data_IF_995162990039
#
_entry.id   IF_995162990039
#
_cell.length_a   1.000
_cell.length_b   1.000
_cell.length_c   1.000
_cell.angle_alpha   90.00
_cell.angle_beta   90.00
_cell.angle_gamma   90.00
#
_symmetry.space_group_name_H-M   'P 1'
#
loop_
_entity.id
_entity.type
_entity.pdbx_description
1 polymer ?
#
# COMPACT_ATOMS: atom_id res chain seq x y z
N UNK A 1 -3.87 -25.48 5.41
CA UNK A 1 -3.63 -25.66 6.87
C UNK A 1 -3.72 -27.33 6.82
N UNK A 2 -2.14 -27.75 8.08
CA UNK A 2 -1.49 -29.10 8.33
C UNK A 2 -3.43 -30.25 8.41
N UNK A 3 -3.29 -31.30 7.60
CA UNK A 3 -4.38 -32.39 7.59
C UNK A 3 -4.23 -32.69 8.78
N UNK A 4 -5.72 -32.85 9.74
CA UNK A 4 -6.09 -33.02 10.91
C UNK A 4 -5.88 -31.94 12.04
N UNK A 5 -5.80 -30.68 11.41
CA UNK A 5 -6.16 -29.63 12.45
C UNK A 5 -7.50 -29.56 12.58
N UNK A 6 -7.99 -29.19 13.79
CA UNK A 6 -9.19 -28.87 14.41
C UNK A 6 -9.81 -27.64 14.76
N UNK A 7 -10.47 -26.72 14.13
CA UNK A 7 -11.56 -25.54 14.56
C UNK A 7 -12.18 -25.79 15.67
N UNK A 8 -11.39 -24.76 16.72
CA UNK A 8 -12.31 -24.53 17.63
C UNK A 8 -13.38 -24.04 17.74
N UNK A 9 -12.74 -22.41 17.52
CA UNK A 9 -13.91 -21.20 17.19
C UNK A 9 -13.59 -20.53 15.68
N UNK A 10 -14.71 -19.69 15.20
CA UNK A 10 -14.20 -18.62 14.33
C UNK A 10 -14.93 -17.07 14.99
N UNK A 11 -14.07 -16.20 15.39
CA UNK A 11 -14.80 -15.31 16.02
C UNK A 11 -14.33 -13.99 14.85
N UNK A 12 -15.49 -12.71 14.39
CA UNK A 12 -15.28 -11.74 13.82
C UNK A 12 -14.45 -11.10 14.71
N UNK A 13 -13.44 -10.56 13.84
CA UNK A 13 -12.70 -9.56 14.26
C UNK A 13 -11.93 -8.27 13.54
N UNK A 14 -11.81 -7.40 14.31
CA UNK A 14 -11.07 -5.85 13.30
C UNK A 14 -12.48 -5.84 12.71
N UNK A 15 -11.98 -4.18 11.60
CA UNK A 15 -12.47 -3.57 10.69
C UNK A 15 -11.93 -3.81 9.67
N UNK A 16 -12.45 -3.81 8.45
CA UNK A 16 -11.72 -3.59 6.95
C UNK A 16 -13.24 -3.09 5.68
N UNK A 17 -12.56 -2.19 5.16
CA UNK A 17 -13.59 -1.52 4.31
C UNK A 17 -13.73 -2.58 2.84
N UNK A 18 -12.87 -3.89 3.36
CA UNK A 18 -12.70 -4.79 1.52
C UNK A 18 -13.07 -5.79 2.27
N UNK A 19 -12.94 -6.86 3.39
CA UNK A 19 -12.61 -7.98 3.56
C UNK A 19 -14.02 -8.28 4.71
N UNK A 20 -14.13 -9.21 4.84
CA UNK A 20 -14.84 -10.16 6.25
C UNK A 20 -13.49 -10.41 7.18
N UNK A 21 -13.24 -10.36 8.07
CA UNK A 21 -11.92 -10.74 9.07
C UNK A 21 -12.83 -11.59 10.32
N UNK A 22 -12.13 -12.54 10.72
CA UNK A 22 -12.00 -13.31 11.66
C UNK A 22 -10.79 -13.91 12.40
N UNK A 23 -10.99 -14.10 13.63
CA UNK A 23 -10.03 -14.93 14.37
C UNK A 23 -9.99 -15.91 14.52
N UNK A 24 -9.60 -17.49 14.17
CA UNK A 24 -10.00 -18.61 14.14
C UNK A 24 -8.89 -19.28 15.45
N UNK A 25 -9.37 -19.80 16.53
CA UNK A 25 -8.75 -20.63 17.11
C UNK A 25 -8.96 -21.86 16.16
N UNK A 26 -7.95 -23.07 16.77
CA UNK A 26 -7.58 -24.08 16.05
C UNK A 26 -6.48 -25.34 17.18
N UNK A 27 -6.90 -26.39 16.89
CA UNK A 27 -5.71 -27.56 17.46
C UNK A 27 -5.01 -28.28 16.52
N UNK A 28 -3.75 -28.06 16.59
CA UNK A 28 -3.39 -28.67 15.39
C UNK A 28 -3.23 -29.82 15.59
N UNK A 29 -2.45 -30.90 14.47
CA UNK A 29 -2.60 -32.39 14.78
C UNK A 29 -1.66 -33.05 16.47
N UNK A 30 -0.46 -32.28 16.46
CA UNK A 30 -0.05 -32.39 17.61
C UNK A 30 -0.39 -31.84 19.18
N UNK A 31 -1.43 -31.23 19.37
CA UNK A 31 -2.22 -31.21 20.13
C UNK A 31 -1.65 -29.62 20.58
N UNK A 32 -1.20 -28.50 19.96
CA UNK A 32 -1.13 -27.49 20.46
C UNK A 32 -1.95 -26.88 19.57
N UNK A 33 -2.32 -25.79 20.50
CA UNK A 33 -3.26 -24.87 20.36
C UNK A 33 -2.58 -23.41 19.44
N UNK A 34 -3.45 -22.89 18.27
CA UNK A 34 -2.77 -21.96 17.36
C UNK A 34 -3.83 -20.83 16.49
N UNK A 35 -3.54 -19.91 16.52
CA UNK A 35 -4.55 -18.85 15.79
C UNK A 35 -3.87 -18.26 14.66
N UNK A 36 -5.43 -18.08 13.77
CA UNK A 36 -5.26 -17.49 12.97
C UNK A 36 -5.77 -16.10 12.22
N UNK A 37 -5.50 -15.58 11.67
CA UNK A 37 -5.91 -14.69 11.03
C UNK A 37 -6.54 -14.88 9.82
N UNK A 38 -7.84 -14.89 9.22
CA UNK A 38 -9.26 -14.95 8.35
C UNK A 38 -9.51 -13.69 7.84
N UNK A 39 -8.99 -13.62 6.61
CA UNK A 39 -10.13 -12.59 5.70
C UNK A 39 -10.71 -13.53 4.85
N UNK A 40 -11.81 -12.95 4.25
CA UNK A 40 -12.73 -13.79 3.35
C UNK A 40 -13.38 -12.30 2.37
N UNK A 41 -13.38 -12.60 0.98
CA UNK A 41 -13.83 -11.22 0.18
C UNK A 41 -14.14 -11.94 -0.70
N UNK A 42 -15.42 -10.84 -1.41
CA UNK A 42 -16.06 -11.40 -2.71
C UNK A 42 -15.75 -9.88 -3.95
N UNK A 43 -16.31 -10.22 -4.70
CA UNK A 43 -16.71 -9.07 -6.24
C UNK A 43 -15.27 -9.36 -7.00
N UNK A 44 -14.56 -8.02 -7.74
CA UNK A 44 -13.78 -8.09 -8.55
C UNK A 44 -12.82 -7.28 -7.92
N UNK A 45 -11.57 -8.19 -7.67
CA UNK A 45 -10.42 -8.45 -7.20
C UNK A 45 -10.12 -8.89 -5.79
N UNK A 46 -11.19 -9.44 -5.25
CA UNK A 46 -11.22 -10.45 -4.01
C UNK A 46 -10.09 -11.41 -4.04
N UNK A 47 -9.99 -12.08 -5.28
CA UNK A 47 -8.87 -13.18 -5.66
C UNK A 47 -7.41 -12.31 -5.37
N UNK A 48 -7.16 -11.20 -6.07
CA UNK A 48 -5.95 -10.57 -5.83
C UNK A 48 -5.61 -10.27 -4.53
N UNK A 49 -6.52 -9.98 -3.84
CA UNK A 49 -6.60 -9.47 -2.48
C UNK A 49 -6.09 -10.85 -1.47
N UNK A 50 -6.96 -11.69 -1.82
CA UNK A 50 -5.89 -13.11 -1.59
C UNK A 50 -5.03 -13.84 -1.96
N UNK A 51 -4.66 -13.96 -2.84
CA UNK A 51 -3.92 -14.62 -3.61
C UNK A 51 -2.57 -13.74 -3.32
N UNK A 52 -2.95 -12.47 -3.81
CA UNK A 52 -1.87 -11.24 -3.56
C UNK A 52 -1.06 -11.16 -2.24
N UNK A 53 -1.92 -10.77 -1.67
CA UNK A 53 -1.60 -10.88 0.23
C UNK A 53 -0.53 -12.41 0.31
N UNK A 54 -1.18 -13.69 0.02
CA UNK A 54 -0.59 -14.49 0.55
C UNK A 54 0.73 -14.42 -0.06
N UNK A 55 0.90 -14.30 -1.61
CA UNK A 55 2.47 -13.95 -2.06
C UNK A 55 3.47 -12.98 -1.46
N UNK A 56 2.63 -12.10 -1.36
CA UNK A 56 3.20 -10.86 -0.69
C UNK A 56 3.70 -11.21 0.56
N UNK A 57 3.33 -11.83 1.58
CA UNK A 57 3.62 -12.37 3.10
C UNK A 57 4.87 -12.78 3.35
N UNK A 58 4.61 -14.00 1.80
CA UNK A 58 5.48 -14.98 1.49
C UNK A 58 6.75 -14.58 0.92
N UNK A 59 7.03 -13.20 -0.08
CA UNK A 59 8.42 -12.78 -0.57
C UNK A 59 8.87 -11.75 0.54
N UNK A 60 7.84 -11.36 1.58
CA UNK A 60 8.56 -10.46 2.94
C UNK A 60 9.39 -11.35 3.59
N UNK A 61 8.70 -12.06 4.56
CA UNK A 61 8.93 -13.31 5.19
C UNK A 61 9.97 -14.12 4.70
N UNK A 62 10.54 -14.46 3.20
CA UNK A 62 11.96 -14.49 3.08
C UNK A 62 12.72 -13.93 2.74
N UNK A 63 12.36 -12.50 2.69
CA UNK A 63 13.68 -11.55 3.14
C UNK A 63 14.01 -11.20 4.64
N UNK A 64 13.31 -10.69 5.15
CA UNK A 64 13.05 -10.29 6.40
C UNK A 64 12.08 -11.53 7.42
N UNK A 65 12.22 -12.25 7.82
CA UNK A 65 11.55 -13.72 9.13
C UNK A 65 10.74 -12.73 10.19
N UNK A 66 9.83 -12.55 9.74
CA UNK A 66 8.52 -12.22 11.09
C UNK A 66 8.11 -10.71 11.27
N UNK A 67 8.78 -10.05 9.81
CA UNK A 67 8.40 -8.54 9.46
C UNK A 67 7.11 -8.63 9.51
N UNK A 68 5.97 -9.64 8.56
CA UNK A 68 4.65 -9.72 8.78
C UNK A 68 4.39 -11.45 8.99
N UNK A 69 3.30 -11.43 9.33
CA UNK A 69 2.80 -12.45 10.13
C UNK A 69 2.69 -13.53 8.98
N UNK A 70 3.13 -14.70 9.35
CA UNK A 70 3.19 -15.79 8.17
C UNK A 70 2.46 -16.50 7.67
N UNK A 71 2.19 -16.17 6.38
CA UNK A 71 1.31 -16.64 5.69
C UNK A 71 0.93 -18.46 6.03
N UNK A 72 -0.15 -18.72 6.10
CA UNK A 72 -0.88 -20.31 6.33
C UNK A 72 -1.63 -20.49 4.90
N UNK A 73 -2.05 -19.98 4.12
CA UNK A 73 -2.79 -20.63 2.81
C UNK A 73 -3.44 -19.54 2.40
N UNK A 74 -3.85 -19.44 1.25
CA UNK A 74 -5.04 -18.99 -0.21
C UNK A 74 -6.18 -19.58 -0.01
N UNK A 75 -7.35 -19.84 -0.72
CA UNK A 75 -7.83 -20.44 -1.56
C UNK A 75 -8.97 -19.49 -2.03
N UNK A 76 -10.08 -20.11 -2.44
CA UNK A 76 -11.72 -20.07 -2.76
C UNK A 76 -12.78 -21.25 -2.36
N UNK A 77 -13.75 -20.57 -2.16
CA UNK A 77 -15.12 -21.52 -1.95
C UNK A 77 -16.20 -20.68 -2.17
N UNK A 78 -17.55 -21.90 -3.32
CA UNK A 78 -18.69 -21.33 -3.12
C UNK A 78 -19.34 -21.30 -2.32
N UNK A 79 -20.37 -19.36 -1.51
CA UNK A 79 -21.07 -19.58 -0.35
C UNK A 79 -22.62 -18.56 -1.49
N UNK A 80 -23.60 -19.35 -1.40
CA UNK A 80 -24.74 -18.84 -1.39
C UNK A 80 -24.74 -18.20 -2.70
N UNK A 81 -24.41 -19.03 -3.91
CA UNK A 81 -24.23 -18.74 -5.33
C UNK A 81 -23.17 -17.76 -5.57
N UNK A 82 -22.37 -17.28 -4.90
CA UNK A 82 -21.15 -16.25 -4.63
C UNK A 82 -20.08 -17.16 -4.64
N UNK A 83 -19.13 -16.80 -5.58
CA UNK A 83 -17.46 -17.27 -5.23
C UNK A 83 -16.37 -16.29 -3.94
N UNK A 84 -16.00 -16.98 -3.13
CA UNK A 84 -15.07 -16.33 -2.13
C UNK A 84 -13.94 -16.61 -2.18
N UNK A 85 -12.71 -15.74 -2.26
CA UNK A 85 -11.49 -15.62 -1.94
C UNK A 85 -11.16 -15.69 -0.15
N UNK A 86 -10.06 -16.22 -0.15
CA UNK A 86 -9.75 -16.39 1.46
C UNK A 86 -8.42 -15.96 1.56
N UNK A 87 -7.93 -15.31 2.73
CA UNK A 87 -6.39 -15.24 3.08
C UNK A 87 -6.72 -15.84 4.43
N UNK A 88 -5.12 -16.56 4.89
CA UNK A 88 -5.32 -17.11 6.27
C UNK A 88 -3.98 -16.79 6.77
N UNK A 89 -3.37 -16.19 7.56
CA UNK A 89 -2.07 -15.96 8.34
C UNK A 89 -2.18 -15.70 9.52
N UNK A 90 -1.01 -16.07 10.09
CA UNK A 90 -0.90 -16.41 11.47
C UNK A 90 -1.29 -14.90 12.83
N UNK A 91 -2.23 -15.20 13.35
CA UNK A 91 -2.47 -14.23 14.31
C UNK A 91 -1.77 -13.99 15.50
N UNK A 92 -1.41 -12.58 15.10
CA UNK A 92 -0.49 -11.70 16.47
C UNK A 92 -1.82 -10.47 17.23
N UNK A 93 -1.61 -10.77 18.26
CA UNK A 93 -2.02 -9.77 19.51
C UNK A 93 -1.29 -8.65 19.19
N UNK A 94 -1.58 -7.18 18.58
CA UNK A 94 -0.88 -6.16 18.49
C UNK A 94 -1.83 -4.83 19.05
N UNK A 95 -0.50 -4.08 19.70
CA UNK A 95 -1.39 -2.99 19.89
C UNK A 95 -0.48 -1.79 19.03
N UNK A 96 -2.04 -1.10 18.15
CA UNK A 96 -2.10 -0.42 16.91
C UNK A 96 -1.83 1.12 16.87
N UNK A 97 -2.09 1.64 18.60
CA UNK A 97 -1.57 2.93 18.66
C UNK A 97 -0.64 3.52 18.88
N UNK A 98 0.51 2.80 19.06
CA UNK A 98 1.87 2.93 19.70
C UNK A 98 2.90 3.16 18.15
N UNK A 99 3.29 3.95 17.63
CA UNK A 99 4.59 4.19 16.42
C UNK A 99 5.58 3.11 16.41
N UNK A 100 5.87 2.47 15.51
CA UNK A 100 6.93 1.76 15.42
C UNK A 100 8.27 2.50 16.11
N UNK A 101 9.46 1.51 16.85
CA UNK A 101 10.59 2.80 17.07
C UNK A 101 11.53 2.83 15.89
N UNK A 102 11.79 3.83 15.73
CA UNK A 102 12.28 4.24 14.58
C UNK A 102 13.37 3.80 13.83
N UNK A 103 14.54 3.22 14.74
CA UNK A 103 15.51 2.89 14.33
C UNK A 103 16.20 1.17 13.91
N UNK A 104 14.99 0.68 14.89
CA UNK A 104 14.40 -1.25 14.44
C UNK A 104 13.72 -0.82 13.13
N UNK A 105 12.27 -0.29 13.03
CA UNK A 105 11.53 0.00 12.12
C UNK A 105 12.56 0.30 10.66
N UNK A 106 12.98 0.96 10.63
CA UNK A 106 13.37 1.56 9.11
C UNK A 106 14.88 0.89 9.02
N UNK A 107 15.44 0.24 9.53
CA UNK A 107 16.48 -1.03 9.27
C UNK A 107 15.65 -2.26 8.90
N UNK A 108 14.61 -2.49 9.12
CA UNK A 108 14.09 -3.45 8.71
C UNK A 108 13.04 -3.71 7.79
N UNK A 109 12.84 -1.97 6.91
CA UNK A 109 12.29 -1.85 5.91
C UNK A 109 13.31 -1.83 4.68
N UNK A 110 14.49 -1.30 5.32
CA UNK A 110 15.80 -1.25 4.51
C UNK A 110 16.05 -2.56 3.93
N UNK A 111 16.07 -3.47 5.08
CA UNK A 111 16.18 -4.97 4.35
C UNK A 111 15.18 -5.62 3.46
N UNK A 112 14.19 -5.24 3.45
CA UNK A 112 13.25 -5.91 3.08
C UNK A 112 13.12 -5.08 1.29
N UNK A 113 13.67 -3.78 1.08
CA UNK A 113 13.92 -3.08 0.18
C UNK A 113 15.14 -3.89 -0.47
N UNK A 114 16.05 -4.66 0.00
CA UNK A 114 17.10 -5.60 -0.18
C UNK A 114 16.56 -6.50 -1.12
N UNK A 115 15.48 -6.93 -0.94
CA UNK A 115 15.04 -7.95 -1.74
C UNK A 115 14.84 -7.57 -3.31
N UNK A 116 15.31 -8.76 -4.18
CA UNK A 116 15.05 -8.20 -5.49
C UNK A 116 14.51 -9.16 -5.90
N UNK A 117 13.98 -8.85 -7.23
CA UNK A 117 12.85 -9.53 -8.54
C UNK A 117 13.47 -10.88 -8.47
N UNK A 118 13.19 -11.93 -8.32
CA UNK A 118 13.97 -13.42 -8.97
C UNK A 118 13.84 -13.48 -10.44
N UNK A 119 13.21 -12.00 -11.12
CA UNK A 119 13.71 -12.50 -12.56
C UNK A 119 14.50 -11.33 -13.22
N UNK A 120 14.40 -10.45 -12.77
CA UNK A 120 14.71 -8.84 -12.22
C UNK A 120 14.23 -7.71 -13.14
N UNK A 121 12.81 -8.34 -12.96
CA UNK A 121 12.03 -7.22 -14.08
C UNK A 121 11.17 -6.87 -12.85
N UNK A 122 10.52 -5.20 -12.71
CA UNK A 122 9.45 -4.49 -11.90
C UNK A 122 8.23 -5.71 -12.24
N UNK A 123 7.48 -5.12 -11.27
CA UNK A 123 5.97 -5.80 -11.16
C UNK A 123 5.78 -7.04 -10.47
N UNK A 124 5.16 -7.75 -10.13
CA UNK A 124 4.59 -8.70 -8.99
C UNK A 124 4.26 -9.97 -9.77
N UNK A 125 4.84 -11.02 -9.09
CA UNK A 125 4.52 -12.49 -10.02
C UNK A 125 3.11 -12.65 -10.19
N UNK A 126 1.82 -12.42 -9.06
CA UNK A 126 0.62 -12.54 -9.34
C UNK A 126 -0.13 -11.60 -9.59
N UNK A 127 -1.48 -10.59 -9.23
CA UNK A 127 -1.87 -9.41 -9.23
C UNK A 127 -2.37 -9.63 -8.13
N UNK A 128 -1.47 -7.80 -7.24
CA UNK A 128 -1.69 -7.57 -6.40
C UNK A 128 -2.91 -6.32 -6.32
N UNK A 129 -3.17 -5.62 -4.97
CA UNK A 129 -4.74 -5.05 -4.78
C UNK A 129 -3.66 -3.14 -5.08
N UNK A 130 -1.92 -2.99 -5.51
CA UNK A 130 -1.46 -1.67 -5.39
C UNK A 130 -2.25 -1.13 -6.69
N UNK A 131 -2.87 -1.40 -7.90
CA UNK A 131 -3.25 -1.10 -9.12
C UNK A 131 -2.40 -0.30 -9.61
N UNK A 132 -2.74 -0.14 -10.82
CA UNK A 132 -1.77 0.64 -12.00
C UNK A 132 -2.28 2.30 -12.25
N UNK A 133 -1.63 3.29 -12.42
CA UNK A 133 -1.81 4.63 -11.81
C UNK A 133 -3.38 5.26 -12.47
N UNK A 134 -3.01 4.84 -14.18
CA UNK A 134 -3.95 5.05 -15.26
C UNK A 134 -5.44 4.06 -14.76
N UNK A 135 -5.01 2.82 -14.15
CA UNK A 135 -6.38 2.29 -13.96
C UNK A 135 -7.20 2.75 -12.38
N UNK A 136 -6.23 3.67 -11.44
CA UNK A 136 -6.82 4.32 -10.15
C UNK A 136 -7.41 5.31 -10.77
N UNK A 137 -6.30 6.68 -12.00
CA UNK A 137 -7.23 8.09 -12.23
C UNK A 137 -8.38 7.39 -12.92
N UNK A 138 -8.80 6.22 -13.92
CA UNK A 138 -9.72 6.19 -14.58
C UNK A 138 -11.32 5.65 -13.55
N UNK A 139 -10.94 4.76 -12.53
CA UNK A 139 -11.89 4.25 -11.28
C UNK A 139 -11.95 5.44 -10.42
N UNK A 140 -11.02 6.26 -10.03
CA UNK A 140 -11.37 7.94 -9.50
C UNK A 140 -12.43 8.66 -10.26
N UNK A 141 -12.19 8.83 -12.05
CA UNK A 141 -12.86 9.43 -12.45
C UNK A 141 -14.53 8.88 -12.54
N UNK A 142 -14.73 7.73 -12.55
CA UNK A 142 -15.58 7.10 -12.48
C UNK A 142 -17.17 7.31 -11.55
N UNK A 143 -16.04 7.15 -10.25
CA UNK A 143 -16.41 7.23 -9.04
C UNK A 143 -17.01 8.74 -8.71
N UNK A 144 -15.93 10.17 -8.83
CA UNK A 144 -16.09 11.32 -8.72
C UNK A 144 -16.56 12.32 -10.01
N UNK A 145 -16.89 12.00 -11.14
CA UNK A 145 -17.32 12.57 -12.14
C UNK A 145 -16.21 13.39 -12.55
N UNK A 146 -16.69 13.78 -14.29
CA UNK A 146 -15.84 14.41 -14.69
C UNK A 146 -15.17 15.72 -14.62
N UNK A 147 -13.44 15.91 -14.40
CA UNK A 147 -12.94 17.00 -14.37
C UNK A 147 -12.01 17.15 -15.17
N UNK A 148 -12.06 18.44 -16.37
CA UNK A 148 -11.15 18.50 -16.87
C UNK A 148 -10.06 19.16 -17.07
N UNK A 149 -9.71 19.71 -15.96
CA UNK A 149 -8.13 20.17 -15.70
C UNK A 149 -7.48 19.35 -14.65
N UNK A 150 -8.08 18.43 -14.11
CA UNK A 150 -7.25 16.92 -13.53
C UNK A 150 -7.11 15.91 -14.56
N UNK A 151 -8.25 15.73 -15.36
CA UNK A 151 -7.83 15.18 -16.43
C UNK A 151 -6.55 15.63 -17.86
N UNK A 152 -6.48 17.06 -17.96
CA UNK A 152 -5.44 17.54 -18.05
C UNK A 152 -4.14 17.31 -17.28
N UNK A 153 -4.05 17.59 -16.45
CA UNK A 153 -3.30 17.36 -15.10
C UNK A 153 -2.30 16.13 -14.57
N UNK A 154 -3.12 14.87 -15.09
CA UNK A 154 -3.20 13.18 -15.52
C UNK A 154 -2.30 12.91 -16.56
N UNK A 155 -2.92 13.67 -17.82
CA UNK A 155 -2.30 13.48 -18.94
C UNK A 155 -1.10 13.96 -19.26
N UNK A 156 -0.93 15.45 -18.42
CA UNK A 156 0.64 15.92 -18.62
C UNK A 156 1.51 15.18 -17.50
N UNK A 157 1.21 14.86 -16.49
CA UNK A 157 1.81 13.83 -15.08
C UNK A 157 2.22 12.57 -15.95
N UNK A 158 1.46 11.82 -16.94
CA UNK A 158 1.82 10.29 -17.43
C UNK A 158 2.79 10.50 -18.50
N UNK A 159 2.54 11.72 -19.43
CA UNK A 159 3.19 11.61 -21.11
C UNK A 159 4.57 12.38 -20.77
N UNK A 160 4.55 13.27 -19.59
CA UNK A 160 5.50 14.38 -19.58
C UNK A 160 6.18 14.10 -18.41
N UNK A 161 5.77 13.97 -17.04
CA UNK A 161 6.47 14.00 -15.71
C UNK A 161 7.31 12.92 -15.42
N UNK A 162 6.33 12.00 -15.24
CA UNK A 162 6.72 10.87 -15.23
C UNK A 162 8.06 9.97 -15.85
N UNK A 163 7.88 10.45 -17.08
CA UNK A 163 9.01 9.78 -18.23
C UNK A 163 10.22 10.71 -18.02
N UNK A 164 10.00 11.91 -17.75
CA UNK A 164 10.81 12.71 -16.89
C UNK A 164 11.93 12.48 -15.77
N UNK A 165 10.60 12.48 -14.80
CA UNK A 165 11.26 12.62 -13.15
C UNK A 165 11.79 10.70 -13.28
N UNK A 166 10.90 10.03 -13.91
CA UNK A 166 11.70 8.67 -13.45
C UNK A 166 12.57 7.86 -14.65
N UNK A 167 12.69 8.84 -15.55
CA UNK A 167 13.62 8.60 -16.75
C UNK A 167 15.03 9.00 -16.25
N UNK A 168 15.29 9.96 -15.14
CA UNK A 168 16.17 10.37 -14.63
C UNK A 168 16.87 9.22 -13.88
N UNK A 169 16.36 8.57 -13.57
CA UNK A 169 17.15 7.43 -12.96
C UNK A 169 17.71 6.62 -13.58
N UNK A 170 17.52 6.36 -14.78
CA UNK A 170 18.48 5.43 -15.60
C UNK A 170 18.97 5.99 -16.73
N UNK A 171 19.21 7.34 -16.64
CA UNK A 171 19.61 7.95 -17.57
C UNK A 171 21.41 8.18 -17.14
N UNK A 172 22.22 8.61 -17.69
CA UNK A 172 23.89 9.32 -17.85
C UNK A 172 24.23 8.04 -16.99
N UNK A 173 24.22 6.99 -17.40
CA UNK A 173 24.76 5.76 -16.70
C UNK A 173 24.31 5.05 -15.48
N UNK A 174 23.18 6.24 -14.83
CA UNK A 174 22.49 5.56 -13.70
C UNK A 174 21.94 4.03 -13.91
N UNK A 175 21.24 3.54 -12.98
CA UNK A 175 20.35 2.09 -12.70
C UNK A 175 19.55 2.27 -11.83
N UNK A 176 18.64 1.14 -11.90
CA UNK A 176 17.92 0.89 -10.76
C UNK A 176 17.34 -0.08 -10.54
N UNK A 177 17.67 -1.02 -9.22
CA UNK A 177 17.53 -2.40 -9.45
C UNK A 177 15.84 -2.61 -8.95
N UNK A 178 14.60 -3.50 -9.25
CA UNK A 178 13.90 -3.69 -9.17
C UNK A 178 13.74 -4.17 -7.21
N UNK A 179 13.48 -3.02 -6.24
CA UNK A 179 13.20 -3.89 -5.03
C UNK A 179 11.79 -4.00 -4.04
N UNK A 180 11.66 -5.29 -3.55
CA UNK A 180 10.89 -5.51 -3.01
C UNK A 180 10.03 -5.04 -2.03
N UNK A 181 8.70 -4.16 -2.39
CA UNK A 181 8.01 -2.99 -1.66
C UNK A 181 6.77 -3.65 -0.87
N UNK A 182 6.65 -3.62 0.08
CA UNK A 182 5.00 -3.17 1.08
C UNK A 182 4.05 -3.08 0.22
N UNK A 183 4.08 -1.77 -0.22
CA UNK A 183 3.12 -1.38 -0.87
C UNK A 183 1.80 -0.79 -0.43
N UNK A 184 1.64 -0.75 0.72
CA UNK A 184 0.76 -0.34 1.81
C UNK A 184 1.39 -0.05 2.55
N UNK A 185 2.34 0.23 2.92
CA UNK A 185 3.29 0.75 4.37
C UNK A 185 2.61 1.65 4.94
N UNK A 186 1.80 2.43 5.71
CA UNK A 186 1.16 3.19 6.23
C UNK A 186 0.54 2.89 7.66
N UNK A 187 0.23 3.54 8.49
CA UNK A 187 -0.15 3.36 10.04
C UNK A 187 -0.93 2.95 10.99
N UNK A 188 -1.70 2.21 9.98
CA UNK A 188 -3.09 1.16 10.14
C UNK A 188 -2.37 -0.16 9.81
N UNK A 189 -1.02 -0.06 9.19
CA UNK A 189 -0.97 -1.53 8.90
C UNK A 189 0.71 -1.86 9.61
N UNK A 190 0.64 -1.35 10.79
CA UNK A 190 1.55 -0.92 11.68
C UNK A 190 1.36 -1.43 12.92
N UNK A 191 1.53 -2.25 13.34
CA UNK A 191 0.95 -3.09 15.35
C UNK A 191 2.74 -3.51 15.52
N UNK A 192 2.26 -3.65 17.01
CA UNK A 192 3.18 -3.94 17.83
C UNK A 192 3.51 -5.20 18.96
N UNK A 193 3.93 -6.82 18.60
CA UNK A 193 3.41 -7.58 18.86
C UNK A 193 3.50 -7.63 20.60
N UNK A 194 2.28 -7.92 21.15
CA UNK A 194 2.39 -7.70 22.50
C UNK A 194 3.61 -8.97 23.05
N UNK A 195 3.87 -9.80 22.10
CA UNK A 195 4.20 -11.19 22.78
C UNK A 195 5.81 -10.80 23.08
N UNK A 196 5.98 -10.12 21.97
CA UNK A 196 7.65 -9.81 21.37
C UNK A 196 8.63 -8.36 21.52
N UNK A 197 7.19 -7.53 21.79
CA UNK A 197 7.89 -5.92 21.79
C UNK A 197 8.48 -5.59 20.02
N UNK A 198 8.37 -6.81 18.78
CA UNK A 198 8.87 -6.22 17.75
C UNK A 198 7.72 -5.82 16.70
N UNK A 199 7.74 -4.80 15.84
CA UNK A 199 6.79 -4.65 15.23
C UNK A 199 6.82 -5.63 13.88
N UNK A 200 5.45 -5.63 13.29
CA UNK A 200 4.74 -6.34 12.46
C UNK A 200 3.84 -5.29 11.73
N UNK A 201 4.66 -5.20 10.44
CA UNK A 201 3.57 -4.68 9.33
C UNK A 201 2.83 -5.98 8.86
N UNK A 202 1.31 -5.24 8.39
CA UNK A 202 0.18 -6.37 7.71
C UNK A 202 -0.07 -6.02 6.49
N UNK A 203 -1.59 -6.32 5.70
CA UNK A 203 -1.88 -6.06 4.70
C UNK A 203 -0.78 -5.65 3.24
N UNK A 204 -0.08 -6.18 2.82
CA UNK A 204 1.00 -6.34 2.42
C UNK A 204 0.37 -6.48 0.97
N UNK A 205 0.52 -5.07 -0.20
CA UNK A 205 0.42 -5.58 -1.31
C UNK A 205 1.44 -5.45 -2.44
N UNK A 206 2.42 -6.13 -2.64
CA UNK A 206 3.96 -6.33 -2.67
C UNK A 206 4.04 -5.96 -4.42
N UNK A 207 4.99 -5.55 -4.36
CA UNK A 207 5.29 -4.87 -6.13
C UNK A 207 7.15 -4.76 -5.71
N UNK A 208 7.59 -5.22 -6.73
CA UNK A 208 9.12 -4.90 -7.00
C UNK A 208 9.05 -3.70 -7.94
N UNK A 209 9.60 -2.89 -7.40
CA UNK A 209 9.62 -0.93 -7.95
C UNK A 209 11.05 -0.39 -7.22
N UNK A 210 11.02 0.89 -7.78
CA UNK A 210 11.56 1.70 -7.32
C UNK A 210 11.06 1.71 -5.58
N UNK A 211 12.31 1.35 -4.77
CA UNK A 211 12.15 1.22 -3.57
C UNK A 211 11.28 2.61 -2.87
N UNK A 212 11.84 3.85 -3.58
CA UNK A 212 11.24 5.38 -2.96
C UNK A 212 9.65 5.28 -2.79
N UNK A 213 9.00 4.60 -3.60
CA UNK A 213 7.63 4.49 -4.22
C UNK A 213 6.56 4.16 -2.62
N UNK A 214 7.71 3.17 -1.42
CA UNK A 214 7.51 2.61 -0.33
C UNK A 214 6.49 4.46 0.22
N UNK A 215 7.53 5.48 0.32
CA UNK A 215 7.13 6.35 1.03
C UNK A 215 6.10 7.25 0.92
N UNK A 216 5.59 7.39 -0.22
CA UNK A 216 4.47 8.18 -1.26
C UNK A 216 2.80 8.29 -0.19
N UNK A 217 2.92 6.81 0.31
CA UNK A 217 1.58 7.49 1.69
C UNK A 217 2.14 8.40 2.73
N UNK A 218 3.10 8.29 3.15
CA UNK A 218 4.08 8.85 3.94
C UNK A 218 3.63 10.33 4.31
N UNK A 219 3.41 10.88 2.81
CA UNK A 219 3.27 12.37 2.28
C UNK A 219 1.70 12.72 2.73
N UNK A 220 1.14 11.47 2.60
CA UNK A 220 -0.54 11.97 2.24
C UNK A 220 -1.32 12.61 3.81
N UNK A 221 -2.02 12.86 3.55
CA UNK A 221 -3.38 13.75 4.99
C UNK A 221 -3.26 13.37 5.89
N UNK A 222 -3.48 11.68 5.86
CA UNK A 222 -3.40 10.95 7.50
C UNK A 222 -2.20 10.28 7.43
N UNK A 223 -0.79 10.43 6.97
CA UNK A 223 0.29 9.85 7.75
C UNK A 223 0.60 11.21 8.99
N UNK A 224 0.65 10.59 10.42
CA UNK A 224 0.80 11.39 11.34
C UNK A 224 2.10 11.40 12.13
N UNK A 225 2.37 10.06 11.85
CA UNK A 225 3.39 9.79 12.58
C UNK A 225 4.73 9.40 11.85
N UNK A 226 4.55 8.84 10.22
CA UNK A 226 5.39 8.96 9.68
C UNK A 226 5.80 10.03 8.58
N UNK A 227 5.08 11.34 8.83
CA UNK A 227 5.42 12.59 8.52
C UNK A 227 6.73 12.87 9.07
N UNK A 228 7.06 12.36 9.98
CA UNK A 228 8.02 12.82 10.95
C UNK A 228 9.91 12.69 9.32
N UNK A 229 10.51 13.37 9.80
CA UNK A 229 11.66 13.34 9.01
C UNK A 229 12.78 12.67 9.54
N UNK A 230 12.41 12.39 10.67
CA UNK A 230 13.21 10.91 11.77
C UNK A 230 13.16 9.41 11.55
N UNK A 231 11.99 9.31 10.87
CA UNK A 231 11.85 7.57 9.92
C UNK A 231 12.71 8.02 8.39
N UNK A 232 12.43 8.67 7.72
CA UNK A 232 13.33 9.01 6.22
C UNK A 232 14.62 9.32 6.50
N UNK A 233 15.05 9.51 7.51
CA UNK A 233 16.59 10.23 7.90
C UNK A 233 17.06 8.73 8.26
N UNK A 234 16.77 8.13 8.99
CA UNK A 234 16.96 6.88 9.79
C UNK A 234 17.25 5.81 8.40
N UNK A 235 15.81 5.52 8.23
CA UNK A 235 16.26 4.62 6.55
C UNK A 235 17.29 5.17 5.35
N UNK A 236 17.53 6.72 4.89
CA UNK A 236 18.74 7.17 4.19
C UNK A 236 19.99 6.80 4.89
N UNK A 237 19.81 6.10 6.10
CA UNK A 237 21.44 5.72 6.51
C UNK A 237 21.88 4.42 6.52
N UNK A 238 20.59 3.34 5.71
CA UNK A 238 20.66 2.65 5.29
C UNK A 238 20.89 2.31 3.72
N UNK A 239 19.73 3.05 2.89
CA UNK A 239 19.61 2.95 1.74
C UNK A 239 19.75 4.61 1.04
N UNK A 240 20.84 4.99 0.20
CA UNK A 240 21.28 6.68 -0.03
C UNK A 240 19.89 6.71 -1.20
N UNK A 241 19.46 7.99 -1.01
CA UNK A 241 18.41 8.65 -2.06
C UNK A 241 19.38 8.31 -3.65
N UNK A 242 18.09 8.10 -4.12
CA UNK A 242 18.66 7.72 -6.14
C UNK A 242 19.28 8.94 -6.36
N UNK A 243 20.44 8.80 -7.47
CA UNK A 243 20.38 10.14 -8.19
C UNK A 243 19.31 10.25 -9.27
N UNK A 244 19.12 11.81 -9.64
CA UNK A 244 19.50 12.73 -9.17
C UNK A 244 19.09 13.49 -7.24
N UNK A 245 19.77 13.14 -6.40
CA UNK A 245 19.47 13.34 -4.89
C UNK A 245 18.38 14.38 -4.54
N UNK A 246 18.54 16.00 -5.62
CA UNK A 246 17.99 16.77 -4.96
C UNK A 246 16.42 16.68 -5.91
N UNK A 247 16.01 15.47 -6.33
CA UNK A 247 14.34 15.27 -6.82
C UNK A 247 14.23 13.99 -6.33
N UNK A 248 14.39 13.69 -4.89
CA UNK A 248 14.19 12.88 -4.18
C UNK A 248 12.76 13.22 -3.94
N UNK A 249 12.80 14.00 -3.38
CA UNK A 249 11.42 14.84 -2.61
C UNK A 249 10.29 15.05 -3.45
N UNK A 250 11.01 15.16 -4.99
CA UNK A 250 9.78 15.43 -5.71
C UNK A 250 9.15 14.27 -6.39
N UNK A 251 10.33 12.84 -6.73
CA UNK A 251 9.54 11.67 -6.48
C UNK A 251 8.97 11.04 -5.77
N UNK A 252 8.96 11.20 -4.46
CA UNK A 252 8.01 11.09 -3.34
C UNK A 252 6.88 11.78 -3.51
N UNK A 253 6.45 12.84 -4.39
CA UNK A 253 5.38 13.55 -4.34
C UNK A 253 4.50 12.91 -5.63
N UNK A 254 5.51 12.21 -6.61
CA UNK A 254 4.53 11.88 -7.30
C UNK A 254 3.63 10.63 -7.18
N UNK A 255 4.89 10.07 -6.26
CA UNK A 255 4.36 8.97 -5.51
C UNK A 255 2.86 9.00 -4.63
N UNK A 256 3.07 9.77 -4.03
CA UNK A 256 2.41 10.23 -3.23
C UNK A 256 0.49 10.55 -3.89
N UNK A 257 0.59 10.95 -5.32
CA UNK A 257 -0.29 10.94 -5.83
C UNK A 257 -1.37 9.65 -6.29
N UNK A 258 -0.42 8.70 -6.66
CA UNK A 258 -1.12 7.01 -6.56
C UNK A 258 -2.02 6.45 -5.42
N UNK A 259 -1.96 6.64 -3.73
CA UNK A 259 -2.31 6.34 -2.84
C UNK A 259 -3.51 7.55 -2.61
N UNK A 260 -3.33 8.81 -2.99
CA UNK A 260 -4.63 9.85 -3.35
C UNK A 260 -5.91 10.02 -3.77
N UNK A 261 -4.82 8.87 -4.96
CA UNK A 261 -6.58 9.34 -5.76
C UNK A 261 -6.89 7.55 -5.56
N UNK A 262 -6.13 6.42 -4.64
CA UNK A 262 -6.87 5.05 -4.16
C UNK A 262 -8.17 5.35 -3.32
N UNK A 263 -7.49 6.62 -2.40
CA UNK A 263 -8.23 7.04 -0.99
C UNK A 263 -9.68 7.28 -1.60
N UNK A 264 -9.15 8.82 -3.11
CA UNK A 264 -10.37 9.29 -3.66
C UNK A 264 -11.43 8.79 -4.31
N UNK A 265 -11.21 7.67 -5.22
CA UNK A 265 -11.44 6.49 -5.93
C UNK A 265 -12.25 5.29 -4.94
N UNK A 266 -12.10 4.91 -3.41
CA UNK A 266 -12.13 3.91 -2.25
C UNK A 266 -13.21 4.96 -1.93
N UNK A 267 -13.45 6.55 -1.21
CA UNK A 267 -13.98 6.99 -0.47
C UNK A 267 -14.27 8.59 -1.51
N UNK A 268 -15.55 8.18 -1.82
CA UNK A 268 -16.18 9.80 -2.93
C UNK A 268 -16.61 10.74 -1.89
N UNK A 269 -15.69 11.85 -2.66
CA UNK A 269 -16.42 13.10 -1.39
C UNK A 269 -15.01 13.51 -0.64
N UNK A 270 -14.28 12.62 -0.15
CA UNK A 270 -12.72 12.80 0.12
C UNK A 270 -12.36 14.39 -0.36
N UNK A 271 -10.99 14.65 0.49
CA UNK A 271 -10.26 15.66 -0.41
C UNK A 271 -8.92 15.34 -0.94
N UNK A 272 -9.49 13.93 -1.18
CA UNK A 272 -7.96 13.44 -1.59
C UNK A 272 -7.38 13.45 -3.38
N UNK A 273 -8.73 13.78 -3.53
CA UNK A 273 -8.62 14.66 -5.21
C UNK A 273 -7.79 15.34 -5.21
N UNK A 274 -8.43 16.14 -4.88
CA UNK A 274 -7.82 17.69 -4.89
C UNK A 274 -6.64 18.05 -4.54
N UNK A 275 -6.16 17.39 -2.63
CA UNK A 275 -4.67 17.09 -2.97
C UNK A 275 -3.74 16.54 -4.04
N UNK A 276 -4.12 15.44 -4.49
CA UNK A 276 -3.73 14.77 -5.77
C UNK A 276 -3.33 15.94 -6.64
N UNK A 277 -4.17 16.38 -7.19
CA UNK A 277 -4.60 17.53 -8.11
C UNK A 277 -3.20 18.80 -8.00
N UNK A 278 -3.42 19.07 -6.90
CA UNK A 278 -2.06 20.13 -6.56
C UNK A 278 -1.00 19.37 -6.29
N UNK A 279 -0.55 18.50 -5.91
CA UNK A 279 0.66 17.58 -6.37
C UNK A 279 0.83 17.25 -7.42
N UNK A 280 0.23 17.25 -8.30
CA UNK A 280 0.55 17.43 -9.96
C UNK A 280 0.65 18.48 -10.48
N UNK A 281 0.19 19.61 -9.84
CA UNK A 281 0.30 20.94 -10.62
C UNK A 281 1.46 21.26 -10.15
N UNK A 282 2.27 21.07 -8.71
CA UNK A 282 3.39 21.39 -8.54
C UNK A 282 4.53 20.63 -9.72
N UNK A 283 4.35 19.55 -9.79
CA UNK A 283 5.25 18.69 -10.64
C UNK A 283 5.14 19.13 -11.79
N UNK A 284 3.97 19.29 -12.50
CA UNK A 284 3.90 20.37 -13.78
C UNK A 284 4.79 21.33 -14.14
N UNK A 285 4.27 22.33 -13.13
CA UNK A 285 5.15 23.61 -13.51
C UNK A 285 6.46 23.31 -13.60
N UNK A 286 7.02 22.61 -12.43
CA UNK A 286 8.33 22.01 -12.12
C UNK A 286 9.28 21.26 -13.65
N UNK A 287 8.53 20.69 -14.14
CA UNK A 287 9.16 19.29 -15.44
C UNK A 287 8.18 19.31 -16.22
N UNK A 288 7.05 19.79 -16.82
CA UNK A 288 6.31 20.04 -17.69
C UNK A 288 5.22 21.04 -17.76
N UNK A 289 5.33 22.41 -17.87
CA UNK A 289 4.28 23.10 -17.33
C UNK A 289 3.81 23.35 -18.74
N UNK A 290 2.10 23.38 -18.37
CA UNK A 290 1.28 23.41 -19.65
C UNK A 290 0.48 24.57 -19.14
N UNK A 291 -0.14 25.72 -20.04
CA UNK A 291 -0.26 26.77 -20.35
C UNK A 291 -2.16 27.39 -19.52
N UNK A 292 -2.62 25.58 -19.85
CA UNK A 292 -4.12 25.58 -19.34
C UNK A 292 -4.43 24.70 -17.87
N UNK A 293 -3.04 24.84 -17.81
CA UNK A 293 -2.69 24.13 -15.69
C UNK A 293 -3.18 25.60 -14.78
N UNK A 294 -3.89 25.40 -13.86
CA UNK A 294 -3.80 26.24 -12.51
C UNK A 294 -2.37 25.79 -12.44
N UNK A 295 -1.79 27.12 -11.72
CA UNK A 295 -0.59 26.93 -10.79
C UNK A 295 -0.65 26.31 -9.76
N UNK A 296 0.78 25.57 -9.19
CA UNK A 296 0.39 25.41 -7.59
C UNK A 296 0.38 26.30 -6.46
N UNK A 297 -0.54 25.76 -5.60
CA UNK A 297 -0.92 26.37 -4.13
C UNK A 297 -0.75 25.75 -3.07
N UNK A 298 0.46 26.87 -2.59
CA UNK A 298 1.18 26.39 -1.25
C UNK A 298 0.25 25.88 -0.49
N UNK A 299 -0.78 26.95 -0.34
CA UNK A 299 -1.64 26.87 0.87
C UNK A 299 -2.90 25.35 0.90
N UNK A 300 -2.56 24.91 0.06
CA UNK A 300 -3.00 23.82 -0.33
C UNK A 300 -2.27 22.23 0.27
N UNK A 301 -0.88 22.49 0.30
CA UNK A 301 0.24 21.60 0.78
C UNK A 301 -0.07 21.31 1.70
N UNK A 302 -0.16 20.12 2.26
CA UNK A 302 0.28 19.48 3.31
C UNK A 302 1.17 19.67 4.14
N UNK A 303 2.33 19.43 3.11
CA UNK A 303 3.74 19.65 3.55
C UNK A 303 4.42 20.38 4.01
N UNK A 304 3.84 21.76 3.62
CA UNK A 304 3.96 23.06 3.51
C UNK A 304 2.82 23.40 4.77
N UNK A 305 1.60 23.17 5.02
CA UNK A 305 0.88 23.60 6.07
C UNK A 305 1.20 23.11 7.53
N UNK A 306 1.08 21.74 7.37
CA UNK A 306 1.18 20.55 8.20
C UNK A 306 -0.02 20.17 8.25
N UNK A 307 -1.01 20.43 7.95
CA UNK A 307 -2.69 19.91 7.60
C UNK A 307 -2.34 18.21 8.18
N UNK A 308 -3.64 18.32 8.51
CA UNK A 308 -3.61 16.68 9.18
C UNK A 308 -5.40 16.38 9.17
N UNK A 309 -5.36 15.10 8.19
CA UNK A 309 -6.64 14.90 8.05
C UNK A 309 -7.06 13.27 8.57
N UNK A 310 -7.46 13.13 9.60
CA UNK A 310 -7.44 11.54 10.03
C UNK A 310 -7.95 10.51 8.86
N UNK A 311 -7.36 9.48 8.51
CA UNK A 311 -8.07 7.98 7.20
C UNK A 311 -9.18 7.62 8.87
N UNK A 312 -10.63 7.58 8.35
CA UNK A 312 -11.54 6.58 8.84
C UNK A 312 -12.03 5.44 7.92
N UNK A 313 -11.81 4.61 8.63
CA UNK A 313 -11.90 3.14 8.12
C UNK A 313 -13.26 3.06 8.83
N UNK A 314 -14.45 2.28 7.54
CA UNK A 314 -15.51 2.04 8.10
C UNK A 314 -15.64 0.37 7.76
N UNK A 315 -17.09 0.61 8.54
CA UNK A 315 -16.77 -1.18 8.46
C UNK A 315 -18.33 -1.44 7.05
N UNK A 316 -17.34 -2.45 6.39
CA UNK A 316 -18.11 -2.70 5.62
C UNK A 316 -19.53 -2.99 5.37
N UNK A 317 -20.27 -2.20 4.96
CA UNK A 317 -22.00 -2.44 4.89
C UNK A 317 -21.97 -4.03 4.18
N UNK A 318 -23.10 -4.41 5.02
CA UNK A 318 -23.17 -6.26 4.36
C UNK A 318 -23.91 -6.10 2.87
N UNK A 319 -24.45 -5.10 2.27
CA UNK A 319 -25.00 -4.90 1.07
C UNK A 319 -23.92 -4.12 0.16
N UNK A 320 -23.07 -3.95 0.32
CA UNK A 320 -21.97 -3.09 -0.22
C UNK A 320 -20.81 -3.80 -1.12
N UNK A 321 -20.92 -4.59 -2.21
CA UNK A 321 -19.65 -4.50 -3.35
C UNK A 321 -18.82 -3.98 -3.16
N UNK A 322 -17.65 -3.65 -2.20
CA UNK A 322 -16.72 -2.52 -2.56
C UNK A 322 -15.67 -2.62 -3.29
N UNK A 323 -15.41 -3.71 -3.52
CA UNK A 323 -14.10 -4.32 -4.33
C UNK A 323 -14.92 -4.43 -5.58
N UNK A 324 -14.87 -2.93 -6.19
CA UNK A 324 -15.29 -2.94 -7.82
C UNK A 324 -14.28 -2.58 -8.71
N UNK A 325 -13.29 -1.73 -8.11
CA UNK A 325 -12.61 -0.75 -8.06
C UNK A 325 -11.14 -0.85 -8.81
N UNK A 326 -10.25 -2.05 -7.76
CA UNK A 326 -9.31 -2.84 -7.88
C UNK A 326 -9.00 -3.53 -8.92
N UNK A 327 -8.79 -3.12 -10.40
CA UNK A 327 -8.13 -3.98 -11.34
C UNK A 327 -6.99 -4.33 -10.90
N UNK A 328 -6.68 -5.48 -10.61
CA UNK A 328 -5.67 -6.30 -9.95
C UNK A 328 -4.60 -6.84 -11.53
N UNK A 329 -3.76 -5.89 -11.43
CA UNK A 329 -2.50 -5.65 -12.49
C UNK A 329 -0.97 -7.16 -12.12
N UNK A 330 -1.01 -7.52 -13.15
CA UNK A 330 0.64 -8.45 -13.19
C UNK A 330 1.80 -7.24 -13.43
#
# INVERSE_FOLDING_TARGET
MLPGTKVVSAEAYGTSNWAKTAKLSVVLPDGKRKRFFLKCAQGKGARALAEGEYHSASAINAVVPGLVPSPAGWGEYGMDGSQVYFFLGDFHDMELSAPPEPVDFTARIAEMHRGTSPNGMFGFPVPTVIGVMEHVIKYDNETNGPWPEYDAACRQLIEVVILRLLGALQSDGRDIVPALVHGDLWEQNVGIAMETGNTIVFDPGCTYAHNEMEFGTWRCSWAFHFNSPTYMRLYQQHIQPSEPVEEWDDRNRLYSIHPYLTDSAGHPGSMSRQLAYNEMLYLCEKYGPLESLEQYDPEKDISVTGAYTPFVINQLDENRDRIQGIEAVR
#
